data_IF_523971210467
#
_entry.id   IF_523971210467
#
_cell.length_a   1.000
_cell.length_b   1.000
_cell.length_c   1.000
_cell.angle_alpha   90.00
_cell.angle_beta   90.00
_cell.angle_gamma   90.00
#
_symmetry.space_group_name_H-M   'P 1'
#
loop_
_entity.id
_entity.type
_entity.pdbx_description
1 polymer ?
#
# COMPACT_ATOMS: atom_id res chain seq x y z
N UNK A 1 -29.96 3.72 8.07
CA UNK A 1 -30.17 5.36 7.55
C UNK A 1 -28.82 5.38 6.86
N UNK A 2 -28.31 5.23 5.52
CA UNK A 2 -27.06 5.84 4.98
C UNK A 2 -26.23 6.77 5.64
N UNK A 3 -25.33 5.95 6.10
CA UNK A 3 -23.71 6.71 6.19
C UNK A 3 -23.34 6.52 4.97
N UNK A 4 -23.15 7.75 4.41
CA UNK A 4 -22.86 8.39 3.04
C UNK A 4 -21.49 7.78 3.08
N UNK A 5 -21.09 7.30 1.86
CA UNK A 5 -19.57 6.27 1.41
C UNK A 5 -18.91 7.76 1.16
N UNK A 6 -19.06 8.88 1.24
CA UNK A 6 -18.33 10.28 1.34
C UNK A 6 -17.67 10.05 3.07
N UNK A 7 -18.40 9.89 3.87
CA UNK A 7 -18.11 9.96 5.59
C UNK A 7 -17.17 9.06 5.66
N UNK A 8 -16.59 8.02 5.10
CA UNK A 8 -16.17 6.39 5.29
C UNK A 8 -14.75 7.06 4.43
N UNK A 9 -14.81 7.95 3.04
CA UNK A 9 -14.05 8.32 2.44
C UNK A 9 -13.33 9.31 3.19
N UNK A 10 -13.36 10.54 3.83
CA UNK A 10 -13.13 11.91 4.26
C UNK A 10 -12.51 10.73 5.59
N UNK A 11 -12.73 9.89 6.34
CA UNK A 11 -12.23 9.05 7.39
C UNK A 11 -10.86 8.95 6.99
N UNK A 12 -10.87 8.27 6.14
CA UNK A 12 -9.47 7.27 5.55
C UNK A 12 -8.86 7.80 5.20
N UNK A 13 -9.11 9.16 4.59
CA UNK A 13 -8.42 10.39 3.54
C UNK A 13 -7.71 10.99 4.74
N UNK A 14 -8.34 11.30 6.05
CA UNK A 14 -7.81 11.76 7.18
C UNK A 14 -6.59 11.20 8.03
N UNK A 15 -6.67 9.64 8.13
CA UNK A 15 -6.21 8.72 8.29
C UNK A 15 -4.88 8.37 7.35
N UNK A 16 -4.72 8.64 6.33
CA UNK A 16 -4.28 8.52 5.41
C UNK A 16 -2.79 9.80 5.17
N UNK A 17 -3.79 10.98 5.46
CA UNK A 17 -3.23 12.58 5.65
C UNK A 17 -2.12 12.60 6.71
N UNK A 18 -2.65 11.79 7.94
CA UNK A 18 -2.07 11.90 9.56
C UNK A 18 -0.39 11.06 9.37
N UNK A 19 -0.77 9.63 8.68
CA UNK A 19 0.16 8.82 8.49
C UNK A 19 1.46 9.42 7.30
N UNK A 20 1.15 9.81 6.33
CA UNK A 20 2.04 10.63 5.25
C UNK A 20 2.79 11.68 6.23
N UNK A 21 1.73 12.52 7.17
CA UNK A 21 2.83 13.80 8.30
C UNK A 21 3.64 12.91 8.91
N UNK A 22 3.36 11.96 9.47
CA UNK A 22 4.24 11.14 10.60
C UNK A 22 5.50 10.91 9.81
N UNK A 23 4.84 10.17 8.34
CA UNK A 23 6.28 9.41 7.70
C UNK A 23 7.18 10.14 7.03
N UNK A 24 6.91 11.37 6.77
CA UNK A 24 7.03 12.43 6.69
C UNK A 24 8.40 12.84 7.28
N UNK A 25 7.44 13.02 8.74
CA UNK A 25 8.57 13.73 9.88
C UNK A 25 9.59 12.61 10.87
N UNK A 26 9.04 11.36 10.02
CA UNK A 26 10.17 10.35 10.95
C UNK A 26 11.82 10.02 9.17
N UNK A 27 11.52 10.44 8.49
CA UNK A 27 12.79 10.72 7.49
C UNK A 27 12.74 8.95 6.64
N UNK A 28 11.50 8.91 6.58
CA UNK A 28 11.42 7.57 5.86
C UNK A 28 12.01 6.51 6.91
N UNK A 29 12.22 6.33 8.24
CA UNK A 29 12.83 5.30 8.96
C UNK A 29 11.46 4.15 9.20
N UNK A 30 10.17 4.52 9.16
CA UNK A 30 8.91 3.99 9.22
C UNK A 30 7.96 3.98 7.73
N UNK A 31 8.34 3.56 7.87
CA UNK A 31 7.05 2.71 6.49
C UNK A 31 5.72 3.92 6.36
N UNK A 32 4.98 4.37 5.31
CA UNK A 32 3.88 4.90 5.20
C UNK A 32 3.17 3.57 5.84
N UNK A 33 3.07 2.72 5.35
CA UNK A 33 2.21 1.11 5.27
C UNK A 33 2.46 0.73 7.45
N UNK A 34 3.53 0.91 7.50
CA UNK A 34 3.79 0.34 9.15
C UNK A 34 2.26 1.62 9.71
N UNK A 35 2.81 3.03 9.74
CA UNK A 35 2.23 4.07 10.63
C UNK A 35 0.70 3.93 9.94
N UNK A 36 0.20 3.48 8.71
CA UNK A 36 -0.95 3.40 8.16
C UNK A 36 -1.45 1.99 9.44
N UNK A 37 -0.82 1.07 9.26
CA UNK A 37 -1.23 -0.03 9.78
C UNK A 37 -1.11 0.15 11.70
N UNK A 38 -0.37 1.09 12.36
CA UNK A 38 -0.78 1.44 13.44
C UNK A 38 -1.64 2.31 13.60
N UNK A 39 -1.80 3.26 12.76
CA UNK A 39 -3.13 3.85 12.60
C UNK A 39 -4.42 3.24 12.79
N UNK A 40 -4.48 1.95 11.81
CA UNK A 40 -5.75 1.37 11.81
C UNK A 40 -6.22 0.69 13.31
N UNK A 41 -5.25 -0.04 14.04
CA UNK A 41 -4.95 -0.65 15.08
C UNK A 41 -5.56 0.20 16.52
N UNK A 42 -4.72 1.31 16.03
CA UNK A 42 -5.23 2.09 17.53
C UNK A 42 -6.83 2.82 17.20
N UNK A 43 -7.12 2.93 15.69
CA UNK A 43 -8.62 3.54 15.63
C UNK A 43 -9.67 2.35 16.17
N UNK A 44 -9.44 0.85 15.66
CA UNK A 44 -10.01 0.04 15.79
C UNK A 44 -10.07 -0.41 16.88
N UNK A 45 -9.31 -0.38 18.15
CA UNK A 45 -9.79 -0.09 19.61
C UNK A 45 -10.14 0.87 20.49
N UNK A 46 -10.43 2.07 19.69
CA UNK A 46 -10.67 3.18 19.93
C UNK A 46 -12.57 3.43 20.19
N UNK A 47 -13.12 2.23 19.24
CA UNK A 47 -14.20 1.69 18.32
C UNK A 47 -15.17 3.06 17.90
N UNK A 48 -14.60 3.52 17.46
CA UNK A 48 -14.37 4.68 16.44
C UNK A 48 -15.15 4.06 15.02
N UNK A 49 -14.77 3.09 14.31
CA UNK A 49 -14.74 2.36 13.26
C UNK A 49 -16.24 1.35 12.88
N UNK A 50 -17.06 1.80 12.91
CA UNK A 50 -17.87 1.06 12.23
C UNK A 50 -17.80 -0.11 11.71
N UNK A 51 -18.19 -1.61 11.92
CA UNK A 51 -17.74 -2.79 10.73
C UNK A 51 -17.76 -2.70 9.64
N UNK A 52 -18.51 -1.86 9.02
CA UNK A 52 -18.40 -1.75 7.52
C UNK A 52 -17.72 -0.85 7.17
N UNK A 53 -16.24 -0.28 6.81
CA UNK A 53 -15.54 0.72 6.39
C UNK A 53 -15.03 -0.62 5.22
N UNK A 54 -15.11 -1.85 5.24
CA UNK A 54 -14.28 -2.84 4.65
C UNK A 54 -15.92 -3.09 3.68
N UNK A 55 -16.75 -2.86 4.05
CA UNK A 55 -18.06 -3.56 3.19
C UNK A 55 -18.55 -2.69 2.00
N UNK A 56 -18.57 -0.99 2.69
CA UNK A 56 -18.96 0.29 2.11
C UNK A 56 -17.84 0.82 1.37
N UNK A 57 -16.73 0.10 1.24
CA UNK A 57 -15.96 0.55 0.44
C UNK A 57 -15.82 -0.07 -0.77
N UNK A 58 -16.29 0.66 -1.59
CA UNK A 58 -16.33 0.41 -3.48
C UNK A 58 -14.46 1.00 -3.68
N UNK A 59 -14.07 1.52 -2.22
CA UNK A 59 -12.31 1.99 -2.35
C UNK A 59 -11.93 0.55 -2.60
N UNK A 60 -12.18 -0.25 -2.56
CA UNK A 60 -10.89 -1.68 -2.84
C UNK A 60 -11.12 -1.94 -4.19
N UNK A 61 -12.18 -1.41 -5.27
CA UNK A 61 -12.20 -1.54 -6.66
C UNK A 61 -11.55 -0.56 -7.39
N UNK A 62 -11.93 0.89 -6.73
CA UNK A 62 -11.24 2.29 -6.60
C UNK A 62 -9.84 1.64 -6.67
N UNK A 63 -9.16 1.56 -5.60
CA UNK A 63 -7.62 1.65 -5.14
C UNK A 63 -7.12 0.66 -6.10
N UNK A 64 -7.31 -0.78 -6.43
CA UNK A 64 -7.29 -1.37 -7.83
C UNK A 64 -6.79 -0.71 -8.70
N UNK A 65 -7.59 0.58 -9.32
CA UNK A 65 -7.73 1.25 -10.56
C UNK A 65 -6.30 1.87 -10.50
N UNK A 66 -6.50 2.75 -9.27
CA UNK A 66 -5.56 3.12 -8.29
C UNK A 66 -3.91 3.29 -8.89
N UNK A 67 -3.90 2.14 -8.03
CA UNK A 67 -2.71 1.35 -8.08
C UNK A 67 -2.59 0.84 -9.94
N UNK A 68 -3.29 0.11 -10.43
CA UNK A 68 -2.71 0.14 -11.90
C UNK A 68 -2.48 0.96 -12.54
N UNK A 69 -2.78 2.37 -12.64
CA UNK A 69 -2.30 3.67 -13.19
C UNK A 69 -1.04 3.61 -12.40
N UNK A 70 -1.01 3.80 -11.31
CA UNK A 70 0.35 4.45 -10.76
C UNK A 70 1.40 3.31 -11.40
N UNK A 71 1.74 2.02 -11.32
CA UNK A 71 1.94 0.79 -11.56
C UNK A 71 2.41 1.42 -13.29
N UNK A 72 1.70 1.51 -14.50
CA UNK A 72 1.65 1.53 -15.37
C UNK A 72 2.37 3.08 -15.79
N UNK A 73 2.41 4.32 -14.80
CA UNK A 73 3.10 5.59 -15.04
C UNK A 73 4.61 4.68 -14.60
N UNK A 74 4.39 4.65 -13.50
CA UNK A 74 6.04 4.23 -13.12
C UNK A 74 6.78 3.17 -13.69
N UNK A 75 6.05 2.17 -14.83
CA UNK A 75 6.61 0.98 -15.59
C UNK A 75 6.82 2.01 -17.06
N UNK A 76 6.05 2.96 -17.69
CA UNK A 76 6.24 3.87 -18.85
C UNK A 76 7.54 4.89 -18.67
N UNK A 77 7.73 5.29 -17.73
CA UNK A 77 9.04 5.99 -17.74
C UNK A 77 10.49 5.08 -17.30
N UNK A 78 10.19 4.16 -17.37
CA UNK A 78 11.22 3.22 -17.65
C UNK A 78 12.02 2.96 -19.13
N UNK A 79 12.73 3.35 -19.26
CA UNK A 79 13.82 3.08 -20.94
C UNK A 79 13.89 1.84 -20.73
N UNK A 80 13.78 1.14 -22.28
CA UNK A 80 14.43 -0.14 -22.37
C UNK A 80 15.83 -0.25 -22.37
N UNK A 81 16.90 1.35 -22.54
CA UNK A 81 18.08 1.03 -22.27
C UNK A 81 18.63 1.38 -20.59
N UNK A 82 17.52 1.71 -20.13
CA UNK A 82 17.92 1.76 -18.44
C UNK A 82 17.54 -0.06 -18.00
N UNK A 83 16.68 -0.50 -18.84
CA UNK A 83 16.65 -2.42 -17.92
C UNK A 83 17.63 -3.32 -18.56
N UNK A 84 18.03 -2.61 -19.97
CA UNK A 84 19.31 -3.37 -20.09
C UNK A 84 20.89 -3.00 -19.48
N UNK A 85 20.04 -1.65 -18.64
CA UNK A 85 21.17 -1.43 -17.81
C UNK A 85 21.74 -2.34 -16.40
N UNK A 86 20.19 -2.36 -16.20
CA UNK A 86 20.11 -2.55 -15.03
C UNK A 86 19.86 -4.39 -14.84
N UNK A 87 20.37 -4.95 -16.29
CA UNK A 87 19.81 -6.45 -16.09
C UNK A 87 20.19 -7.20 -14.93
N UNK A 88 21.59 -6.99 -14.81
CA UNK A 88 22.40 -7.67 -13.19
C UNK A 88 21.33 -7.51 -12.02
N UNK A 89 20.52 -6.60 -12.15
CA UNK A 89 19.13 -6.21 -11.01
C UNK A 89 18.16 -6.91 -11.24
N UNK A 90 18.21 -7.18 -12.62
CA UNK A 90 16.85 -8.09 -12.46
C UNK A 90 16.88 -9.16 -12.39
N UNK A 91 18.08 -9.77 -12.61
CA UNK A 91 18.22 -11.35 -12.50
C UNK A 91 18.74 -11.30 -10.73
N UNK A 92 19.10 -10.53 -9.99
CA UNK A 92 19.31 -10.82 -8.69
C UNK A 92 18.43 -10.74 -7.93
N UNK A 93 17.03 -9.70 -8.37
CA UNK A 93 15.96 -9.75 -7.76
C UNK A 93 14.98 -11.08 -8.11
N UNK A 94 15.27 -11.22 -9.20
CA UNK A 94 13.84 -12.51 -10.05
C UNK A 94 14.69 -13.84 -9.02
N UNK A 95 15.58 -14.11 -8.83
CA UNK A 95 16.40 -15.12 -7.75
C UNK A 95 16.03 -14.93 -6.60
N UNK A 96 16.22 -13.70 -6.01
CA UNK A 96 16.12 -13.70 -4.40
C UNK A 96 14.63 -13.74 -4.53
N UNK A 97 13.65 -13.49 -5.50
CA UNK A 97 12.27 -13.70 -4.87
C UNK A 97 12.16 -15.29 -4.79
N UNK A 98 12.52 -15.43 -5.40
CA UNK A 98 12.10 -17.23 -6.05
C UNK A 98 12.48 -17.97 -5.15
N UNK A 99 14.02 -17.73 -4.59
CA UNK A 99 14.36 -18.36 -3.63
C UNK A 99 13.94 -18.11 -2.18
N UNK A 100 13.52 -16.85 -1.90
CA UNK A 100 12.88 -16.70 -0.69
C UNK A 100 10.90 -17.30 -1.08
N UNK A 101 10.33 -17.26 -1.90
CA UNK A 101 9.40 -18.02 -2.18
C UNK A 101 10.00 -19.53 -2.12
N UNK A 102 10.10 -20.24 -2.57
CA UNK A 102 10.86 -21.73 -2.22
C UNK A 102 11.26 -22.12 -1.32
N UNK A 103 12.12 -21.51 -0.42
CA UNK A 103 12.23 -21.36 1.19
C UNK A 103 10.66 -21.47 2.08
N UNK A 104 10.39 -20.24 1.56
CA UNK A 104 8.19 -20.07 2.33
C UNK A 104 8.07 -21.53 2.14
N UNK A 105 7.81 -22.32 1.14
CA UNK A 105 7.13 -23.69 0.58
C UNK A 105 7.71 -24.83 1.43
N UNK A 106 9.14 -24.66 1.49
CA UNK A 106 9.74 -26.05 1.88
C UNK A 106 9.95 -25.77 3.60
N UNK A 107 10.02 -24.60 4.10
CA UNK A 107 9.75 -24.39 6.08
C UNK A 107 8.05 -24.64 6.28
N UNK A 108 7.22 -24.40 5.48
CA UNK A 108 6.03 -24.06 5.85
C UNK A 108 5.07 -25.65 5.44
#
# INVERSE_FOLDING_TARGET
MTLAPIAAFTILAVVFAFSQIVAQKTKAILSAAFVIALTMIILFNTGILPKDIYDVSTILPIGGVLITILITGMGGSLDFAELKRQWKTVVIAAIGVSIATALLVVIG
#
